data_IF_089425311227
#
_entry.id   IF_089425311227
#
_cell.length_a   1.000
_cell.length_b   1.000
_cell.length_c   1.000
_cell.angle_alpha   90.00
_cell.angle_beta   90.00
_cell.angle_gamma   90.00
#
_symmetry.space_group_name_H-M   'P 1'
#
loop_
_entity.id
_entity.type
_entity.pdbx_description
1 polymer ?
#
# COMPACT_ATOMS: atom_id res chain seq x y z
N UNK A 1 -18.46 2.74 4.22
CA UNK A 1 -19.10 3.97 3.33
C UNK A 1 -18.30 3.38 1.87
N UNK A 2 -19.41 3.75 0.71
CA UNK A 2 -18.93 3.83 -0.41
C UNK A 2 -19.14 5.37 -0.86
N UNK A 3 -18.05 6.06 -1.54
CA UNK A 3 -18.15 7.20 -2.05
C UNK A 3 -16.67 7.77 -2.85
N UNK A 4 -17.10 9.55 -3.26
CA UNK A 4 -15.81 9.85 -3.45
C UNK A 4 -15.60 10.88 -2.33
N UNK A 5 -13.95 11.19 -1.76
CA UNK A 5 -13.50 11.98 -0.81
C UNK A 5 -12.52 12.92 -1.84
N UNK A 6 -12.69 14.04 -1.93
CA UNK A 6 -11.40 14.95 -2.47
C UNK A 6 -11.55 16.48 -1.74
N UNK A 7 -9.72 16.30 -0.99
CA UNK A 7 -9.09 17.62 0.24
C UNK A 7 -7.99 18.00 -0.46
N UNK A 8 -7.78 19.15 -0.24
CA UNK A 8 -6.23 19.68 -0.20
C UNK A 8 -5.51 19.29 1.17
N UNK A 9 -6.34 18.44 2.21
CA UNK A 9 -5.62 18.36 3.52
C UNK A 9 -5.61 16.82 3.27
N UNK A 10 -6.08 15.85 4.28
CA UNK A 10 -6.35 14.71 4.20
C UNK A 10 -8.06 14.16 4.28
N UNK A 11 -8.13 12.92 4.56
CA UNK A 11 -9.63 11.65 4.33
C UNK A 11 -9.30 11.20 5.64
N UNK A 12 -10.20 10.88 6.07
CA UNK A 12 -10.39 9.44 7.09
C UNK A 12 -11.64 9.21 7.27
N UNK A 13 -11.54 8.05 6.24
CA UNK A 13 -12.94 6.54 6.92
C UNK A 13 -12.84 6.23 8.31
N UNK A 14 -13.73 6.13 9.32
CA UNK A 14 -14.33 5.95 10.38
C UNK A 14 -14.17 4.33 10.23
N UNK A 15 -14.87 3.65 9.70
CA UNK A 15 -15.09 2.72 9.51
C UNK A 15 -14.51 2.39 7.60
N UNK A 16 -15.31 0.66 7.26
CA UNK A 16 -14.64 0.41 5.94
C UNK A 16 -15.41 1.85 5.09
N UNK A 17 -14.41 1.66 4.07
CA UNK A 17 -14.11 2.89 2.93
C UNK A 17 -14.00 1.74 1.47
N UNK A 18 -15.26 2.52 0.99
CA UNK A 18 -15.10 1.59 -0.74
C UNK A 18 -15.14 2.88 -1.18
N UNK A 19 -14.20 3.06 -2.73
CA UNK A 19 -14.63 4.29 -3.43
C UNK A 19 -12.90 4.74 -3.97
N UNK A 20 -13.26 6.29 -4.02
CA UNK A 20 -11.75 7.23 -3.95
C UNK A 20 -11.73 8.45 -3.29
N UNK A 21 -10.21 7.87 -2.67
CA UNK A 21 -9.78 8.58 -1.81
C UNK A 21 -8.76 9.80 -2.50
N UNK A 22 -9.07 10.87 -2.39
CA UNK A 22 -7.47 11.98 -3.15
C UNK A 22 -7.85 13.00 -1.77
N UNK A 23 -6.05 12.79 -1.62
CA UNK A 23 -5.80 14.26 -0.45
C UNK A 23 -4.22 14.84 -0.55
N UNK A 24 -4.27 16.24 -0.47
CA UNK A 24 -3.18 16.44 -0.48
C UNK A 24 -1.69 15.97 0.37
N UNK A 25 -2.08 15.45 1.66
CA UNK A 25 -1.63 14.91 2.59
C UNK A 25 -1.57 14.19 3.00
N UNK A 26 -2.81 13.11 3.27
CA UNK A 26 -2.94 11.65 4.52
C UNK A 26 -4.21 10.97 3.42
N UNK A 27 -4.50 9.86 3.44
CA UNK A 27 -5.66 9.08 3.40
C UNK A 27 -5.91 8.22 4.03
N UNK A 28 -6.64 7.86 5.02
CA UNK A 28 -6.30 6.83 6.22
C UNK A 28 -7.85 6.33 6.28
N UNK A 29 -7.95 4.64 6.63
CA UNK A 29 -9.19 3.66 6.60
C UNK A 29 -8.90 3.06 8.11
N UNK A 30 -9.67 3.15 8.86
CA UNK A 30 -10.01 2.83 10.29
C UNK A 30 -9.91 1.36 9.78
N UNK A 31 -10.99 0.89 9.24
CA UNK A 31 -11.75 -0.72 8.98
C UNK A 31 -11.07 -0.96 6.93
N UNK A 32 -11.96 -2.50 7.24
CA UNK A 32 -11.44 -3.16 5.03
C UNK A 32 -11.81 -1.43 4.75
N UNK A 33 -10.64 -1.43 2.99
CA UNK A 33 -10.13 -0.15 2.48
C UNK A 33 -10.64 -1.15 0.90
N UNK A 34 -11.36 -0.60 -0.20
CA UNK A 34 -11.42 -1.32 -1.16
C UNK A 34 -11.53 0.32 -2.10
N UNK A 35 -11.03 0.25 -3.22
CA UNK A 35 -10.96 1.34 -4.16
C UNK A 35 -8.91 1.83 -5.00
N UNK A 36 -9.74 3.22 -4.48
CA UNK A 36 -8.24 3.93 -5.22
C UNK A 36 -7.85 5.25 -4.31
N UNK A 37 -6.70 4.57 -3.65
CA UNK A 37 -6.35 6.41 -2.66
C UNK A 37 -5.52 6.83 -3.24
N UNK A 38 -5.08 8.03 -3.69
CA UNK A 38 -4.30 8.89 -4.16
C UNK A 38 -3.87 10.28 -3.15
N UNK A 39 -2.85 10.17 -3.29
CA UNK A 39 -2.20 11.12 -2.17
C UNK A 39 -1.12 11.69 -2.55
N UNK A 40 -0.55 12.83 -1.92
CA UNK A 40 0.62 13.79 -2.00
C UNK A 40 1.75 13.35 -0.85
N UNK A 41 1.33 12.31 0.21
CA UNK A 41 2.01 12.11 1.35
C UNK A 41 1.71 10.49 1.63
N UNK A 42 0.76 10.09 2.62
CA UNK A 42 0.82 8.68 2.71
C UNK A 42 -0.93 8.33 2.96
N UNK A 43 -0.94 6.71 2.52
CA UNK A 43 -2.01 6.38 2.33
C UNK A 43 -2.06 4.79 3.68
N UNK A 44 -3.08 4.61 4.56
CA UNK A 44 -3.33 3.68 5.67
C UNK A 44 -4.58 3.22 5.66
N UNK A 45 -4.59 2.20 5.45
CA UNK A 45 -5.38 0.93 5.88
C UNK A 45 -4.70 0.30 7.07
N UNK A 46 -6.03 0.44 7.99
CA UNK A 46 -5.72 0.34 9.33
C UNK A 46 -5.88 -2.19 9.36
N UNK A 47 -6.84 -2.58 8.66
CA UNK A 47 -7.05 -3.72 8.10
C UNK A 47 -7.18 -4.09 6.77
N UNK A 48 -7.52 -4.40 6.26
CA UNK A 48 -7.81 -5.43 4.64
C UNK A 48 -7.79 -3.88 3.45
N UNK A 49 -6.95 -3.81 2.19
CA UNK A 49 -6.84 -2.91 1.48
C UNK A 49 -6.99 -4.10 0.35
N UNK A 50 -7.83 -3.72 -0.54
CA UNK A 50 -8.25 -4.05 -1.83
C UNK A 50 -8.21 -2.96 -3.22
N UNK A 51 -7.46 -3.17 -3.85
CA UNK A 51 -7.17 -1.89 -5.02
C UNK A 51 -5.71 -1.31 -4.82
N UNK A 52 -5.94 -0.42 -5.61
CA UNK A 52 -4.80 0.66 -6.10
C UNK A 52 -4.48 2.02 -4.30
N UNK A 53 -3.37 2.19 -3.80
CA UNK A 53 -2.55 2.98 -3.02
C UNK A 53 -1.65 4.05 -3.75
N UNK A 54 -1.76 4.89 -4.29
CA UNK A 54 -0.49 6.07 -4.52
C UNK A 54 0.00 6.87 -3.76
N UNK A 55 1.21 6.97 -3.40
CA UNK A 55 1.40 8.15 -2.61
C UNK A 55 2.92 8.51 -3.12
N UNK A 56 3.61 9.54 -2.01
CA UNK A 56 4.45 10.27 -1.95
C UNK A 56 5.93 9.56 -1.09
N UNK A 57 5.25 9.04 -0.33
CA UNK A 57 5.73 8.81 1.29
C UNK A 57 5.45 7.00 1.63
N UNK A 58 4.83 7.18 1.81
CA UNK A 58 4.37 5.75 2.14
C UNK A 58 2.60 5.26 1.90
N UNK A 59 2.81 3.98 1.71
CA UNK A 59 1.45 3.38 1.30
C UNK A 59 1.38 2.30 3.01
N UNK A 60 0.49 1.64 3.14
CA UNK A 60 0.36 0.86 4.34
C UNK A 60 -1.04 0.16 4.59
N UNK A 61 -1.01 -1.15 4.37
CA UNK A 61 -1.94 -2.13 4.87
C UNK A 61 -1.36 -2.26 6.23
N UNK A 62 -2.06 -2.42 7.19
CA UNK A 62 -1.97 -3.22 8.42
C UNK A 62 -1.77 -5.25 8.46
N UNK A 63 -2.92 -5.64 7.66
CA UNK A 63 -3.48 -6.52 7.29
C UNK A 63 -2.46 -7.10 6.24
N UNK A 64 -4.06 -7.23 5.11
CA UNK A 64 -3.43 -7.75 3.59
C UNK A 64 -3.87 -6.84 2.82
N UNK A 65 -3.16 -7.12 1.86
CA UNK A 65 -3.18 -6.35 0.42
C UNK A 65 -3.13 -6.40 -1.10
N UNK A 66 -4.40 -6.61 -1.33
CA UNK A 66 -4.25 -7.19 -3.00
C UNK A 66 -4.65 -5.74 -3.97
N UNK A 67 -4.11 -6.08 -5.04
CA UNK A 67 -4.16 -4.81 -5.90
C UNK A 67 -2.52 -4.43 -6.14
N UNK A 68 -2.28 -2.97 -5.85
CA UNK A 68 -1.40 -2.43 -6.08
C UNK A 68 -1.06 -1.28 -5.35
N UNK A 69 0.65 -1.31 -5.18
CA UNK A 69 0.57 0.02 -4.15
C UNK A 69 1.80 0.72 -4.66
N UNK A 70 2.09 2.03 -5.34
CA UNK A 70 3.08 2.59 -5.70
C UNK A 70 3.30 3.88 -4.78
N UNK A 71 4.56 4.17 -4.34
CA UNK A 71 5.01 4.97 -3.42
C UNK A 71 6.82 5.51 -3.68
N UNK A 72 7.10 6.86 -3.34
CA UNK A 72 8.60 7.00 -3.66
C UNK A 72 9.48 6.48 -2.45
N UNK A 73 8.68 6.37 -1.55
CA UNK A 73 9.36 5.83 0.23
C UNK A 73 8.68 4.36 0.60
N UNK A 74 8.13 3.96 1.25
CA UNK A 74 8.11 2.94 1.43
C UNK A 74 6.33 2.31 1.45
N UNK A 75 6.47 1.33 0.86
CA UNK A 75 5.26 0.10 0.88
C UNK A 75 5.39 -0.98 2.10
N UNK A 76 4.12 -1.59 2.68
CA UNK A 76 3.95 -2.32 3.80
C UNK A 76 2.74 -2.57 3.61
N UNK A 77 2.89 -3.86 3.79
CA UNK A 77 1.77 -5.47 4.42
C UNK A 77 2.21 -6.35 5.05
N UNK A 78 1.48 -6.70 5.87
CA UNK A 78 1.37 -7.95 6.36
C UNK A 78 1.27 -9.09 5.29
N UNK A 79 0.27 -9.08 4.72
CA UNK A 79 0.57 -9.97 3.45
C UNK A 79 0.36 -9.12 2.10
N UNK A 80 0.55 -9.75 1.13
CA UNK A 80 0.67 -9.06 -0.08
C UNK A 80 0.41 -9.76 -1.22
N UNK A 81 -1.19 -9.85 -1.98
CA UNK A 81 -0.92 -10.37 -3.17
C UNK A 81 -1.27 -9.24 -4.42
N UNK A 82 -0.46 -9.50 -5.22
CA UNK A 82 -0.17 -8.32 -6.37
C UNK A 82 0.94 -7.89 -6.36
N UNK A 83 1.56 -5.89 -6.86
CA UNK A 83 2.06 -5.38 -7.22
C UNK A 83 2.84 -4.26 -5.96
N UNK A 84 4.08 -4.29 -5.49
CA UNK A 84 4.25 -3.11 -5.00
C UNK A 84 5.17 -2.51 -5.76
N UNK A 85 5.24 -1.15 -6.11
CA UNK A 85 6.41 -0.32 -6.40
C UNK A 85 6.87 0.57 -5.28
N UNK A 86 8.27 1.02 -4.95
CA UNK A 86 8.94 1.66 -4.24
C UNK A 86 10.30 2.46 -4.74
N UNK A 87 10.56 3.42 -4.98
CA UNK A 87 12.01 3.53 -4.60
C UNK A 87 12.71 3.99 -3.48
N UNK A 88 12.23 3.74 -2.14
CA UNK A 88 13.07 3.20 -1.54
C UNK A 88 12.81 1.70 -1.04
N UNK A 89 11.44 1.42 -0.12
CA UNK A 89 11.70 0.05 0.35
C UNK A 89 10.22 -0.55 0.05
N UNK A 90 10.01 -1.98 -0.10
CA UNK A 90 9.07 -3.18 -0.06
C UNK A 90 9.17 -3.57 0.91
N UNK A 91 7.85 -3.91 2.17
CA UNK A 91 8.00 -4.80 3.28
C UNK A 91 6.61 -5.50 3.01
N UNK A 92 6.80 -7.03 3.15
CA UNK A 92 6.16 -8.19 3.68
C UNK A 92 6.52 -8.88 4.34
N UNK A 93 5.42 -9.68 5.25
CA UNK A 93 5.43 -11.17 5.79
C UNK A 93 5.59 -12.33 4.43
N UNK A 94 4.23 -11.89 4.05
CA UNK A 94 3.75 -13.02 2.99
C UNK A 94 3.69 -12.22 1.54
N UNK A 95 4.73 -12.83 0.38
CA UNK A 95 4.57 -12.16 -0.60
C UNK A 95 3.53 -12.95 -1.33
N UNK A 96 2.71 -13.03 -2.29
CA UNK A 96 2.33 -13.24 -3.65
C UNK A 96 2.34 -12.18 -4.53
N UNK A 97 3.09 -12.45 -5.41
CA UNK A 97 3.54 -11.78 -6.78
C UNK A 97 4.90 -11.16 -7.08
N UNK A 98 4.54 -9.70 -6.90
CA UNK A 98 5.97 -8.54 -7.12
C UNK A 98 6.71 -7.63 -6.67
N UNK A 99 7.92 -7.23 -6.05
CA UNK A 99 8.00 -6.51 -5.13
C UNK A 99 9.17 -5.58 -6.45
N UNK A 100 8.97 -4.24 -6.90
CA UNK A 100 10.02 -3.37 -7.19
C UNK A 100 10.10 -2.49 -5.96
N UNK A 101 11.80 -2.50 -5.70
CA UNK A 101 12.38 -1.65 -4.39
C UNK A 101 13.29 -1.09 -5.48
N UNK A 102 13.75 0.52 -4.98
CA UNK A 102 14.79 0.69 -5.63
C UNK A 102 15.76 0.76 -4.61
N UNK A 103 15.39 0.57 -3.55
CA UNK A 103 16.67 -0.24 -2.10
C UNK A 103 16.59 -1.12 -1.51
N UNK A 104 14.99 -1.40 -1.14
CA UNK A 104 14.89 -2.73 -0.21
C UNK A 104 13.69 -3.46 -0.96
N UNK A 105 13.75 -4.78 -1.00
CA UNK A 105 12.41 -5.63 -1.15
C UNK A 105 12.63 -6.52 -0.11
N UNK A 106 11.72 -6.74 1.45
CA UNK A 106 11.54 -7.58 1.66
C UNK A 106 10.65 -8.22 2.18
N UNK A 107 10.72 -9.40 1.89
CA UNK A 107 9.39 -10.73 2.00
C UNK A 107 10.20 -11.50 3.29
N UNK A 108 9.32 -12.37 4.19
CA UNK A 108 9.75 -13.67 5.00
C UNK A 108 9.47 -14.28 4.16
N UNK A 109 8.28 -14.98 3.52
CA UNK A 109 8.05 -15.60 2.64
C UNK A 109 7.80 -15.12 1.14
N UNK A 110 8.28 -15.69 0.12
CA UNK A 110 8.07 -14.99 -1.31
C UNK A 110 7.63 -15.87 -2.14
N UNK A 111 6.44 -15.66 -3.16
CA UNK A 111 6.11 -16.70 -4.01
C UNK A 111 5.57 -15.54 -5.18
N UNK A 112 7.47 -15.82 -5.68
CA UNK A 112 6.74 -14.29 -7.14
C UNK A 112 8.23 -13.79 -7.47
N UNK A 113 8.65 -12.69 -7.73
CA UNK A 113 9.76 -12.13 -8.46
C UNK A 113 9.65 -10.76 -7.52
N UNK A 114 10.78 -10.46 -6.74
CA UNK A 114 11.42 -9.02 -6.37
C UNK A 114 12.72 -8.71 -7.09
N UNK A 115 12.20 -7.28 -7.39
CA UNK A 115 13.43 -6.72 -8.11
C UNK A 115 13.92 -5.34 -7.41
N UNK A 116 15.31 -5.36 -7.29
CA UNK A 116 15.59 -4.36 -6.34
C UNK A 116 17.58 -4.34 -6.21
N UNK A 117 17.58 -3.15 -5.67
CA UNK A 117 19.32 -3.19 -4.99
C UNK A 117 20.10 -4.59 -3.80
N UNK A 118 18.40 -4.53 -3.25
CA UNK A 118 18.61 -5.74 -1.89
C UNK A 118 17.02 -6.16 -1.95
N UNK A 119 17.27 -7.66 -2.13
CA UNK A 119 16.05 -8.59 -2.64
C UNK A 119 16.37 -9.56 -1.38
N UNK A 120 15.16 -9.46 -0.75
CA UNK A 120 15.60 -10.39 0.94
C UNK A 120 14.08 -11.44 1.20
N UNK A 121 14.36 -12.69 0.89
CA UNK A 121 13.33 -13.65 0.70
C UNK A 121 13.52 -14.49 2.00
N UNK A 122 12.97 -15.47 2.69
CA UNK A 122 12.94 -17.20 2.92
C UNK A 122 11.81 -17.86 2.38
N UNK A 123 12.37 -19.11 2.12
CA UNK A 123 11.56 -20.04 1.71
C UNK A 123 10.53 -20.73 2.90
#
# INVERSE_FOLDING_TARGET
MSGLQITGGGNVGLENMEGLMISGLFNAARGDASGLFITGGANIATDDMEGLMISSLFNVSSEYSSGLMITGGLNYSRYQEGLMISAGANITQEMEGMQFGGILNYATTATGVQVGVINIAKE
#
